data_IF_604945631262
#
_entry.id   IF_604945631262
#
_cell.length_a   1.000
_cell.length_b   1.000
_cell.length_c   1.000
_cell.angle_alpha   90.00
_cell.angle_beta   90.00
_cell.angle_gamma   90.00
#
_symmetry.space_group_name_H-M   'P 1'
#
loop_
_entity.id
_entity.type
_entity.pdbx_description
1 polymer ?
#
# COMPACT_ATOMS: atom_id res chain seq x y z
N UNK A 1 -2.81 41.77 49.42
CA UNK A 1 -2.39 41.59 48.07
C UNK A 1 -3.57 40.63 47.41
N UNK A 2 -3.95 40.94 46.21
CA UNK A 2 -4.99 40.08 45.50
C UNK A 2 -4.43 38.56 45.33
N UNK A 3 -5.39 37.77 46.20
CA UNK A 3 -5.12 36.43 46.17
C UNK A 3 -5.47 35.58 44.69
N UNK A 4 -6.56 36.12 44.13
CA UNK A 4 -6.81 35.76 42.59
C UNK A 4 -5.67 36.01 41.87
N UNK A 5 -4.83 36.82 41.83
CA UNK A 5 -3.78 37.03 41.00
C UNK A 5 -2.46 36.47 40.87
N UNK A 6 -2.42 35.87 42.12
CA UNK A 6 -1.05 34.77 42.70
C UNK A 6 -1.85 33.47 42.04
N UNK A 7 -2.92 32.92 42.32
CA UNK A 7 -3.64 31.41 42.31
C UNK A 7 -3.62 31.86 40.36
N UNK A 8 -4.54 32.85 39.77
CA UNK A 8 -3.59 33.10 38.05
C UNK A 8 -2.46 32.37 37.87
N UNK A 9 -1.66 33.33 38.49
CA UNK A 9 -0.14 33.26 38.03
C UNK A 9 0.40 31.99 38.18
N UNK A 10 -0.17 31.68 39.36
CA UNK A 10 0.35 29.81 39.73
C UNK A 10 0.25 29.16 38.65
N UNK A 11 -1.34 29.26 38.19
CA UNK A 11 -1.83 28.44 36.92
C UNK A 11 -1.30 28.18 35.49
N UNK A 12 -1.07 29.82 35.02
CA UNK A 12 -0.03 30.38 34.24
C UNK A 12 1.22 29.30 34.36
N UNK A 13 1.86 29.45 35.37
CA UNK A 13 3.06 28.93 35.46
C UNK A 13 3.28 27.74 35.51
N UNK A 14 2.68 26.74 36.09
CA UNK A 14 2.01 25.33 36.09
C UNK A 14 1.92 25.02 34.54
N UNK A 15 1.35 25.42 33.96
CA UNK A 15 0.36 25.49 32.63
C UNK A 15 1.85 25.48 31.16
N UNK A 16 2.66 26.49 31.70
CA UNK A 16 3.56 26.92 31.43
C UNK A 16 4.79 25.31 31.54
N UNK A 17 4.82 24.94 32.58
CA UNK A 17 5.80 23.88 33.11
C UNK A 17 5.29 22.86 32.37
N UNK A 18 4.01 22.31 32.06
CA UNK A 18 3.67 20.96 31.28
C UNK A 18 3.51 21.43 30.16
N UNK A 19 3.61 22.17 29.57
CA UNK A 19 4.07 22.59 27.83
C UNK A 19 5.06 22.35 27.60
N UNK A 20 6.27 22.76 28.79
CA UNK A 20 7.77 22.59 27.97
C UNK A 20 7.87 20.79 28.61
N UNK A 21 7.49 20.55 28.98
CA UNK A 21 7.62 18.68 29.59
C UNK A 21 7.08 18.34 28.69
N UNK A 22 6.17 18.47 27.76
CA UNK A 22 5.49 17.70 26.95
C UNK A 22 6.59 17.76 25.23
N UNK A 23 6.83 18.99 25.45
CA UNK A 23 7.56 19.49 24.06
C UNK A 23 8.73 18.36 24.42
N UNK A 24 9.94 18.86 25.72
CA UNK A 24 10.87 17.68 25.76
C UNK A 24 10.36 15.93 25.49
N UNK A 25 9.39 15.93 25.68
CA UNK A 25 9.11 14.37 25.79
C UNK A 25 8.91 13.80 24.20
N UNK A 26 8.15 14.81 23.31
CA UNK A 26 7.93 14.70 22.24
C UNK A 26 9.33 14.78 21.15
N UNK A 27 10.12 15.90 21.73
CA UNK A 27 11.64 15.88 21.38
C UNK A 27 12.14 14.32 21.39
N UNK A 28 11.97 13.77 22.35
CA UNK A 28 12.74 12.31 22.80
C UNK A 28 12.36 11.31 21.86
N UNK A 29 10.72 11.53 21.82
CA UNK A 29 9.95 10.41 21.02
C UNK A 29 10.36 10.41 19.75
N UNK A 30 10.46 11.92 18.73
CA UNK A 30 11.41 12.54 17.78
C UNK A 30 12.66 11.61 17.52
N UNK A 31 13.49 12.00 18.59
CA UNK A 31 14.84 10.98 18.38
C UNK A 31 14.82 9.72 17.88
N UNK A 32 13.69 9.26 18.74
CA UNK A 32 13.84 7.52 18.84
C UNK A 32 13.13 6.92 17.93
N UNK A 33 12.74 7.88 16.99
CA UNK A 33 11.90 7.45 15.86
C UNK A 33 12.52 7.66 14.55
N UNK A 34 13.36 8.66 14.85
CA UNK A 34 14.63 8.65 13.58
C UNK A 34 15.28 7.65 14.31
N UNK A 35 16.13 7.34 14.81
CA UNK A 35 16.70 6.08 15.22
C UNK A 35 16.86 4.83 14.61
N UNK A 36 15.03 4.69 14.83
CA UNK A 36 14.26 3.22 14.36
C UNK A 36 14.20 3.39 12.81
N UNK A 37 13.83 4.72 12.48
CA UNK A 37 12.87 4.60 10.83
C UNK A 37 14.89 4.49 10.18
N UNK A 38 15.62 5.11 10.04
CA UNK A 38 16.88 5.41 9.65
C UNK A 38 17.51 4.03 8.91
N UNK A 39 17.36 2.92 9.77
CA UNK A 39 17.22 1.57 8.85
C UNK A 39 17.16 1.61 7.57
N UNK A 40 15.79 1.56 7.49
CA UNK A 40 15.16 1.66 6.49
C UNK A 40 15.24 2.38 5.45
N UNK A 41 15.42 3.66 5.88
CA UNK A 41 15.82 5.72 5.01
C UNK A 41 17.26 4.79 4.26
N UNK A 42 18.69 4.11 5.12
CA UNK A 42 19.74 4.67 4.34
C UNK A 42 19.35 3.13 3.66
N UNK A 43 18.76 2.47 4.10
CA UNK A 43 18.89 0.93 2.89
C UNK A 43 18.04 1.17 1.54
N UNK A 44 17.20 2.31 1.63
CA UNK A 44 16.32 2.44 0.35
C UNK A 44 17.46 3.62 -0.30
N UNK A 45 17.89 4.32 0.22
CA UNK A 45 18.50 5.32 -0.16
C UNK A 45 19.66 4.74 -0.94
N UNK A 46 20.47 3.89 0.04
CA UNK A 46 21.36 2.91 -0.98
C UNK A 46 20.75 1.63 -2.57
N UNK A 47 19.85 1.68 -2.67
CA UNK A 47 18.95 0.93 -3.44
C UNK A 47 18.51 1.96 -4.66
N UNK A 48 18.14 3.37 -4.21
CA UNK A 48 18.09 4.36 -4.74
C UNK A 48 19.24 4.70 -5.72
N UNK A 49 20.11 5.09 -4.89
CA UNK A 49 21.45 5.50 -5.40
C UNK A 49 22.48 4.68 -6.59
N UNK A 50 22.21 2.83 -6.14
CA UNK A 50 22.67 1.78 -7.32
C UNK A 50 21.42 1.80 -8.39
N UNK A 51 20.59 2.04 -8.25
CA UNK A 51 19.57 2.24 -9.30
C UNK A 51 19.74 3.33 -9.95
N UNK A 52 19.87 5.07 -9.55
CA UNK A 52 20.28 6.14 -10.62
C UNK A 52 21.73 6.22 -11.15
N UNK A 53 22.71 5.42 -10.45
CA UNK A 53 23.88 5.04 -11.37
C UNK A 53 24.27 4.33 -12.40
N UNK A 54 22.78 3.39 -12.28
CA UNK A 54 22.87 2.97 -14.08
C UNK A 54 22.88 3.72 -14.98
N UNK A 55 23.07 3.60 -16.29
CA UNK A 55 23.02 4.17 -17.21
C UNK A 55 21.76 4.11 -17.74
N UNK A 56 20.92 5.32 -18.65
CA UNK A 56 19.77 5.93 -18.70
C UNK A 56 18.99 4.23 -19.38
N UNK A 57 19.52 4.40 -20.41
CA UNK A 57 18.86 2.69 -20.97
C UNK A 57 18.59 1.78 -20.06
N UNK A 58 18.83 1.60 -19.14
CA UNK A 58 19.01 0.48 -18.43
C UNK A 58 17.69 1.06 -17.15
N UNK A 59 17.36 2.30 -17.14
CA UNK A 59 16.67 2.40 -15.97
C UNK A 59 14.98 3.23 -16.83
N UNK A 60 15.25 3.05 -17.68
CA UNK A 60 14.35 3.22 -18.86
C UNK A 60 12.73 2.51 -17.64
N UNK A 61 11.50 3.29 -18.14
CA UNK A 61 11.36 4.35 -18.52
C UNK A 61 11.48 5.76 -17.28
N UNK A 62 12.59 5.47 -16.33
CA UNK A 62 12.61 6.71 -14.92
C UNK A 62 14.02 7.51 -15.67
N UNK A 63 13.78 8.57 -15.80
CA UNK A 63 14.90 9.32 -15.49
C UNK A 63 15.01 10.56 -14.67
N UNK A 64 14.40 10.67 -13.42
CA UNK A 64 15.24 11.13 -12.74
C UNK A 64 15.13 10.38 -11.39
N UNK A 65 16.11 9.91 -10.93
CA UNK A 65 15.69 9.16 -9.63
C UNK A 65 16.31 9.48 -8.42
N UNK A 66 15.79 9.74 -6.92
CA UNK A 66 16.65 10.12 -5.90
C UNK A 66 15.79 10.32 -4.64
N UNK A 67 16.92 10.81 -4.19
CA UNK A 67 16.57 10.93 -2.28
C UNK A 67 17.13 12.35 -1.18
N UNK A 68 16.39 13.18 -1.02
CA UNK A 68 16.74 14.26 -0.34
C UNK A 68 16.25 14.08 1.11
N UNK A 69 17.46 14.67 1.83
CA UNK A 69 16.61 14.79 3.70
C UNK A 69 17.63 15.93 3.92
N UNK A 70 16.80 16.93 4.65
CA UNK A 70 17.86 18.16 5.09
C UNK A 70 17.63 17.83 6.33
N UNK A 71 19.02 18.61 6.76
CA UNK A 71 19.37 18.02 8.63
C UNK A 71 18.19 19.16 8.95
N UNK A 72 17.69 18.65 10.34
CA UNK A 72 16.74 19.57 11.07
C UNK A 72 15.50 19.27 11.05
N UNK A 73 15.20 18.61 9.29
CA UNK A 73 13.63 18.16 8.69
C UNK A 73 13.33 16.79 9.48
N UNK A 74 12.26 16.83 9.79
CA UNK A 74 11.88 15.34 9.80
C UNK A 74 11.04 14.79 9.44
N UNK A 75 11.36 14.52 7.88
CA UNK A 75 11.05 14.22 6.85
C UNK A 75 11.80 14.08 5.53
N UNK A 76 12.00 12.73 5.57
CA UNK A 76 12.72 12.38 4.26
C UNK A 76 11.93 12.39 3.39
N UNK A 77 12.29 12.48 1.51
CA UNK A 77 11.81 12.59 0.52
C UNK A 77 12.34 11.58 -0.35
N UNK A 78 11.66 10.75 -1.40
CA UNK A 78 11.99 9.85 -2.13
C UNK A 78 11.57 10.23 -3.43
N UNK A 79 12.21 10.05 -4.57
CA UNK A 79 11.50 10.87 -5.67
C UNK A 79 11.64 9.94 -6.97
N UNK A 80 11.29 9.84 -8.09
CA UNK A 80 10.99 9.44 -9.80
C UNK A 80 10.66 10.11 -10.65
N UNK A 81 10.87 10.13 -11.93
CA UNK A 81 10.13 10.69 -12.85
C UNK A 81 10.34 9.90 -13.91
N UNK A 82 9.21 10.01 -14.82
CA UNK A 82 9.05 9.38 -16.11
C UNK A 82 8.11 10.08 -17.33
N UNK A 83 8.35 9.73 -18.59
CA UNK A 83 7.61 10.24 -19.87
C UNK A 83 6.38 9.60 -19.68
N UNK A 84 4.99 10.19 -19.79
CA UNK A 84 3.86 9.24 -19.90
C UNK A 84 3.07 9.81 -20.85
N UNK A 85 2.41 8.39 -21.67
CA UNK A 85 1.45 9.00 -23.08
C UNK A 85 0.34 8.47 -22.74
N UNK A 86 -0.37 10.00 -22.42
CA UNK A 86 -2.15 9.35 -22.68
C UNK A 86 -2.63 9.42 -23.11
N UNK A 87 -3.93 8.82 -23.79
CA UNK A 87 -4.62 9.12 -25.03
C UNK A 87 -6.02 10.23 -24.49
N UNK A 88 -5.97 10.99 -25.47
CA UNK A 88 -7.23 12.33 -24.88
C UNK A 88 -8.06 12.35 -25.86
N UNK A 89 -9.51 12.26 -25.51
CA UNK A 89 -10.56 12.10 -26.08
C UNK A 89 -10.65 10.74 -27.16
N UNK A 90 -12.28 11.12 -27.27
CA UNK A 90 -12.82 10.08 -28.54
C UNK A 90 -11.91 9.45 -29.55
N UNK A 91 -11.17 10.70 -30.27
CA UNK A 91 -10.08 10.75 -31.43
C UNK A 91 -8.39 9.62 -30.99
N UNK A 92 -8.45 10.08 -29.89
CA UNK A 92 -7.17 9.01 -29.11
C UNK A 92 -6.09 9.39 -29.46
N UNK A 93 -5.94 10.75 -29.43
CA UNK A 93 -4.52 11.60 -29.63
C UNK A 93 -4.20 11.62 -28.22
N UNK A 94 -2.83 10.84 -28.15
CA UNK A 94 -2.06 10.72 -27.34
C UNK A 94 -1.38 12.06 -26.82
N UNK A 95 -0.96 12.59 -25.73
CA UNK A 95 -0.49 13.61 -25.02
C UNK A 95 0.42 13.09 -23.84
N UNK A 96 1.83 13.59 -24.19
CA UNK A 96 2.81 13.29 -23.47
C UNK A 96 2.91 14.17 -21.85
N UNK A 97 3.05 13.55 -20.82
CA UNK A 97 3.28 14.32 -19.68
C UNK A 97 4.49 14.17 -19.17
N UNK A 98 5.05 14.54 -18.51
CA UNK A 98 6.04 14.25 -17.54
C UNK A 98 5.47 14.09 -15.77
N UNK A 99 5.61 12.69 -15.72
CA UNK A 99 4.91 12.23 -14.18
C UNK A 99 6.02 12.15 -13.67
N UNK A 100 5.84 12.59 -12.45
CA UNK A 100 6.40 12.96 -10.63
C UNK A 100 6.19 12.03 -10.14
N UNK A 101 6.77 10.74 -9.23
CA UNK A 101 6.25 10.66 -8.14
C UNK A 101 7.19 10.42 -6.91
N UNK A 102 6.54 10.79 -6.02
CA UNK A 102 7.27 10.81 -4.77
C UNK A 102 6.75 10.70 -3.22
N UNK A 103 7.31 10.04 -2.89
CA UNK A 103 7.32 9.79 -1.47
C UNK A 103 7.58 10.68 -0.19
N UNK A 104 7.12 11.14 0.87
CA UNK A 104 7.44 12.02 1.62
C UNK A 104 7.17 10.88 3.20
N UNK A 105 8.08 10.67 3.52
CA UNK A 105 8.65 9.52 5.04
C UNK A 105 8.26 10.74 5.97
N UNK A 106 7.56 11.09 7.24
CA UNK A 106 7.40 12.30 8.11
C UNK A 106 7.38 11.34 9.64
N UNK A 107 8.08 11.87 10.27
CA UNK A 107 8.52 11.30 11.28
C UNK A 107 7.14 11.59 12.59
N UNK A 108 6.64 10.63 13.33
CA UNK A 108 5.74 11.30 14.05
C UNK A 108 5.95 11.61 15.63
N UNK A 109 5.85 12.35 15.70
CA UNK A 109 5.34 12.80 17.80
C UNK A 109 4.98 11.16 18.23
N UNK A 110 4.22 10.27 17.60
CA UNK A 110 3.52 9.27 18.14
C UNK A 110 4.67 8.06 18.19
N UNK A 111 5.02 7.75 19.36
CA UNK A 111 5.89 6.57 19.59
C UNK A 111 5.67 5.32 18.68
N UNK A 112 6.90 5.01 18.04
CA UNK A 112 6.77 4.33 17.09
C UNK A 112 5.84 4.11 15.77
N UNK A 113 5.22 5.42 15.49
CA UNK A 113 4.68 5.34 14.36
C UNK A 113 5.69 6.74 13.07
N UNK A 114 4.74 6.26 11.61
CA UNK A 114 5.52 7.09 10.57
C UNK A 114 4.10 7.11 9.90
N UNK A 115 4.46 8.75 9.19
CA UNK A 115 3.44 9.09 8.11
C UNK A 115 3.95 9.28 7.06
N UNK A 116 3.16 8.44 5.98
CA UNK A 116 3.68 8.77 4.92
C UNK A 116 3.19 9.16 3.60
N UNK A 117 3.46 9.88 2.82
CA UNK A 117 2.54 10.99 1.98
C UNK A 117 3.25 10.71 0.45
N UNK A 118 2.30 9.80 -0.31
CA UNK A 118 2.60 9.74 -1.81
C UNK A 118 2.09 10.07 -2.80
N UNK A 119 3.00 10.91 -3.94
CA UNK A 119 2.32 11.61 -4.67
C UNK A 119 2.38 11.30 -6.10
N UNK A 120 1.26 11.13 -7.30
CA UNK A 120 1.62 11.46 -8.45
C UNK A 120 1.09 12.42 -9.01
N UNK A 121 2.38 12.97 -9.40
CA UNK A 121 2.13 14.85 -10.24
C UNK A 121 2.23 14.20 -12.04
N UNK A 122 1.21 14.77 -12.68
CA UNK A 122 1.28 14.80 -14.24
C UNK A 122 1.06 16.15 -14.91
N UNK A 123 2.53 16.27 -15.45
CA UNK A 123 2.56 18.14 -16.09
C UNK A 123 2.75 17.71 -17.65
N UNK A 124 1.71 18.44 -18.03
CA UNK A 124 1.35 18.02 -19.49
C UNK A 124 2.61 19.23 -20.34
N UNK A 125 3.65 18.57 -21.24
CA UNK A 125 4.47 19.21 -21.99
C UNK A 125 4.05 20.56 -22.88
N UNK A 126 2.43 20.07 -23.55
CA UNK A 126 1.75 21.19 -24.37
C UNK A 126 0.64 22.62 -23.00
N UNK A 127 0.97 23.41 -23.23
CA UNK A 127 0.89 24.79 -22.98
C UNK A 127 -0.87 24.09 -23.78
N UNK A 128 -1.82 24.87 -22.06
CA UNK A 128 -3.05 24.78 -22.19
C UNK A 128 -4.09 23.78 -21.71
N UNK A 129 -3.24 22.84 -21.61
CA UNK A 129 -3.28 21.04 -20.73
C UNK A 129 -3.21 21.11 -19.11
N UNK A 130 -4.64 20.59 -18.70
CA UNK A 130 -4.43 20.72 -17.02
C UNK A 130 -3.55 19.84 -16.35
N UNK A 131 -2.60 20.23 -15.51
CA UNK A 131 -1.86 19.21 -14.75
C UNK A 131 -2.79 18.57 -13.76
N UNK A 132 -2.21 16.91 -13.50
CA UNK A 132 -3.16 16.34 -12.88
C UNK A 132 -2.24 16.11 -11.52
N UNK A 133 -2.74 16.03 -10.41
CA UNK A 133 -2.08 15.19 -8.95
C UNK A 133 -2.73 14.24 -8.15
N UNK A 134 -2.48 13.52 -7.88
CA UNK A 134 -2.51 12.15 -7.20
C UNK A 134 -1.90 12.39 -6.02
N UNK A 135 -3.12 12.81 -4.66
CA UNK A 135 -2.31 12.23 -3.54
C UNK A 135 -2.77 11.35 -2.62
N UNK A 136 -2.03 10.29 -1.90
CA UNK A 136 -2.07 9.16 -0.60
C UNK A 136 -1.56 9.37 0.43
N UNK A 137 -2.01 9.19 1.48
CA UNK A 137 -1.95 9.73 3.19
C UNK A 137 -2.44 8.04 4.02
N UNK A 138 -0.62 8.23 4.44
CA UNK A 138 -0.69 6.95 5.24
C UNK A 138 -0.02 6.99 6.87
N UNK A 139 -0.52 6.22 7.73
CA UNK A 139 -0.05 6.27 9.04
C UNK A 139 -0.18 5.08 9.46
N UNK A 140 1.10 4.03 9.80
CA UNK A 140 1.09 2.79 10.59
C UNK A 140 2.71 2.70 10.96
N UNK A 141 2.64 1.70 12.12
CA UNK A 141 4.41 1.44 12.49
C UNK A 141 5.13 1.23 12.01
N UNK A 142 6.00 1.59 12.64
CA UNK A 142 7.77 1.80 12.06
C UNK A 142 8.28 -0.05 11.98
N UNK A 143 7.65 -0.54 12.41
CA UNK A 143 8.26 -2.24 12.07
C UNK A 143 7.61 -2.72 10.96
N UNK A 144 6.85 -1.86 10.31
CA UNK A 144 6.23 -1.96 8.73
C UNK A 144 7.51 -1.95 7.93
N UNK A 145 8.14 -1.02 8.05
CA UNK A 145 9.01 -0.68 7.08
C UNK A 145 10.16 -1.94 6.87
N UNK A 146 9.73 -2.46 5.98
CA UNK A 146 10.75 -3.58 5.85
C UNK A 146 11.29 -3.73 4.51
N UNK A 147 12.77 -4.19 4.39
CA UNK A 147 13.90 -4.24 3.06
C UNK A 147 12.42 -4.49 1.87
N UNK A 148 11.39 -5.46 2.12
CA UNK A 148 10.39 -5.98 1.01
C UNK A 148 9.72 -4.54 0.34
N UNK A 149 9.09 -3.78 1.53
CA UNK A 149 8.36 -2.16 1.34
C UNK A 149 9.60 -0.96 0.54
N UNK A 150 10.61 -1.16 1.35
CA UNK A 150 11.59 -0.31 -0.18
C UNK A 150 11.75 -0.88 -1.11
N UNK A 151 12.34 -2.17 -1.49
CA UNK A 151 11.39 -2.90 -3.30
C UNK A 151 10.51 -2.37 -3.86
N UNK A 152 9.51 -2.37 -3.17
CA UNK A 152 8.03 -1.85 -3.72
C UNK A 152 8.17 -0.29 -3.87
N UNK A 153 8.56 0.62 -3.36
CA UNK A 153 8.90 1.85 -3.13
C UNK A 153 9.64 2.11 -4.08
N UNK A 154 10.72 1.51 -4.30
CA UNK A 154 11.97 1.75 -5.43
C UNK A 154 11.21 1.27 -6.70
N UNK A 155 10.59 0.12 -7.25
CA UNK A 155 9.97 -0.39 -8.08
C UNK A 155 8.87 0.61 -8.75
N UNK A 156 7.85 1.53 -7.85
CA UNK A 156 7.06 2.64 -7.86
C UNK A 156 8.11 3.25 -8.53
N UNK A 157 9.01 3.78 -7.54
CA UNK A 157 9.59 5.89 -8.56
C UNK A 157 10.15 4.72 -9.71
N UNK A 158 10.64 4.07 -10.11
CA UNK A 158 11.09 3.31 -11.26
C UNK A 158 10.28 3.10 -12.34
N UNK A 159 8.71 3.75 -12.01
CA UNK A 159 7.63 2.94 -12.99
C UNK A 159 7.50 1.78 -13.20
N UNK A 160 8.09 0.20 -12.51
CA UNK A 160 7.99 -0.80 -12.75
C UNK A 160 6.92 -1.53 -12.80
N UNK A 161 5.98 -0.80 -11.56
CA UNK A 161 4.52 -1.20 -11.33
C UNK A 161 3.68 -0.04 -11.19
N UNK A 162 2.64 -0.40 -10.84
CA UNK A 162 1.35 0.40 -10.84
C UNK A 162 1.58 1.49 -9.13
N UNK A 163 0.64 2.37 -9.11
CA UNK A 163 0.25 2.98 -7.84
C UNK A 163 -0.41 1.71 -6.53
N UNK A 164 -1.64 1.44 -6.94
CA UNK A 164 -2.07 0.40 -6.49
C UNK A 164 -1.28 -0.55 -5.98
N UNK A 165 -0.44 -1.36 -6.91
CA UNK A 165 0.35 -2.22 -6.43
C UNK A 165 1.16 -1.74 -5.02
N UNK A 166 2.21 -0.52 -5.49
CA UNK A 166 2.70 -0.26 -3.90
C UNK A 166 1.85 0.14 -2.99
N UNK A 167 1.04 0.26 -3.04
CA UNK A 167 -0.31 0.11 -2.14
C UNK A 167 -0.57 -0.24 -0.97
N UNK A 168 -0.51 -1.48 -1.76
CA UNK A 168 -1.03 -2.74 -1.37
C UNK A 168 -0.19 -3.45 -0.64
N UNK A 169 1.00 -3.28 -1.31
CA UNK A 169 2.27 -3.12 -0.29
C UNK A 169 2.14 -2.78 1.15
N UNK A 170 2.25 -1.58 1.26
CA UNK A 170 2.12 -0.80 2.72
C UNK A 170 1.50 -1.69 3.55
N UNK A 171 2.41 -1.59 4.98
CA UNK A 171 1.96 -2.39 6.45
C UNK A 171 0.55 -1.43 6.60
N UNK A 172 -0.39 -2.56 6.31
CA UNK A 172 -1.46 -2.05 6.74
C UNK A 172 -1.65 -1.37 8.12
N UNK A 173 -2.02 -0.37 8.76
CA UNK A 173 -2.65 0.64 9.90
C UNK A 173 -3.57 -0.48 10.33
N UNK A 174 -3.80 -1.39 11.73
CA UNK A 174 -4.10 -2.04 12.52
C UNK A 174 -5.78 -1.86 12.09
N UNK A 175 -6.05 0.24 11.56
CA UNK A 175 -7.38 -0.10 11.07
C UNK A 175 -8.38 -0.51 10.45
N UNK A 176 -7.69 -1.66 9.65
CA UNK A 176 -8.26 -2.49 8.57
C UNK A 176 -7.14 -4.10 8.88
N UNK A 177 -7.51 -4.70 9.40
CA UNK A 177 -8.04 -6.02 9.47
C UNK A 177 -8.74 -6.41 7.86
N UNK A 178 -7.83 -6.42 6.83
CA UNK A 178 -8.68 -7.07 5.50
C UNK A 178 -9.87 -7.83 6.16
N UNK A 179 -11.17 -7.50 6.21
CA UNK A 179 -11.93 -8.65 6.13
C UNK A 179 -11.35 -9.88 5.66
N UNK A 180 -10.75 -10.69 6.13
CA UNK A 180 -10.46 -12.03 5.76
C UNK A 180 -11.41 -12.21 4.10
N UNK A 181 -11.35 -11.95 2.86
CA UNK A 181 -12.31 -12.15 2.04
C UNK A 181 -12.93 -13.35 1.91
N UNK A 182 -13.91 -13.51 2.55
CA UNK A 182 -14.44 -14.94 2.57
C UNK A 182 -15.14 -15.12 1.66
N UNK A 183 -15.29 -14.76 0.87
CA UNK A 183 -15.99 -14.70 -0.66
C UNK A 183 -15.55 -15.80 -1.41
N UNK A 184 -16.06 -16.93 -1.44
CA UNK A 184 -16.03 -18.11 -2.02
C UNK A 184 -17.22 -18.08 -2.64
N UNK A 185 -18.10 -17.90 -3.30
CA UNK A 185 -19.35 -17.92 -3.77
C UNK A 185 -19.35 -19.29 -4.20
N UNK A 186 -18.95 -19.80 -5.56
CA UNK A 186 -19.02 -21.61 -5.88
C UNK A 186 -18.64 -22.46 -4.89
N UNK A 187 -17.80 -22.16 -4.33
CA UNK A 187 -18.07 -23.41 -2.75
C UNK A 187 -18.49 -23.09 -1.92
N UNK A 188 -19.06 -22.14 -1.64
CA UNK A 188 -19.80 -21.53 -0.52
C UNK A 188 -21.05 -22.41 -1.05
N UNK A 189 -21.47 -21.71 -2.04
CA UNK A 189 -23.03 -22.47 -2.46
C UNK A 189 -22.84 -24.66 -2.59
N UNK A 190 -21.82 -24.99 -3.06
CA UNK A 190 -21.66 -26.19 -3.04
C UNK A 190 -21.82 -27.24 -2.08
N UNK A 191 -20.97 -26.29 -1.00
CA UNK A 191 -20.63 -27.23 0.59
C UNK A 191 -21.12 -26.59 1.13
N UNK A 192 -22.82 -25.58 1.17
CA UNK A 192 -23.38 -25.38 1.89
C UNK A 192 -22.88 -24.38 2.93
N UNK A 193 -21.91 -24.29 3.32
CA UNK A 193 -21.20 -23.64 4.52
C UNK A 193 -19.95 -22.70 4.36
N UNK A 194 -19.90 -21.42 4.74
CA UNK A 194 -18.94 -20.99 4.34
C UNK A 194 -17.41 -21.22 5.41
N UNK A 195 -17.77 -21.72 6.59
CA UNK A 195 -16.81 -22.17 6.94
C UNK A 195 -16.33 -23.92 6.73
N UNK A 196 -16.95 -24.84 5.77
CA UNK A 196 -16.37 -25.81 5.40
C UNK A 196 -15.03 -25.48 4.80
N UNK A 197 -14.35 -26.98 5.56
CA UNK A 197 -12.74 -27.34 5.35
C UNK A 197 -12.60 -27.19 4.10
N UNK A 198 -13.19 -27.45 3.12
CA UNK A 198 -13.21 -27.32 1.81
C UNK A 198 -12.77 -25.80 1.37
N UNK A 199 -13.94 -24.96 1.37
CA UNK A 199 -13.68 -23.52 1.44
C UNK A 199 -12.59 -22.95 2.20
N UNK A 200 -12.47 -23.60 3.17
CA UNK A 200 -11.11 -22.97 4.34
C UNK A 200 -10.47 -23.02 3.41
N UNK A 201 -9.56 -24.02 2.19
CA UNK A 201 -8.27 -25.01 2.12
C UNK A 201 -8.29 -24.10 0.53
N UNK A 202 -9.39 -23.97 -0.14
CA UNK A 202 -9.42 -22.62 -1.37
C UNK A 202 -9.45 -21.19 -1.13
N UNK A 203 -9.75 -20.68 0.11
CA UNK A 203 -9.64 -19.66 0.55
C UNK A 203 -7.93 -19.58 1.14
N UNK A 204 -7.39 -20.65 1.38
CA UNK A 204 -6.17 -20.44 1.99
C UNK A 204 -4.80 -20.31 0.43
N UNK A 205 -5.81 -21.39 -0.21
CA UNK A 205 -4.78 -21.55 -1.61
C UNK A 205 -4.96 -19.82 -2.81
N UNK A 206 -6.27 -19.33 -2.75
CA UNK A 206 -6.17 -17.99 -3.16
C UNK A 206 -5.09 -16.94 -2.74
N UNK A 207 -5.16 -17.11 -1.33
CA UNK A 207 -4.11 -15.93 -0.90
C UNK A 207 -3.08 -15.95 -0.42
N UNK A 208 -2.40 -17.71 -0.46
CA UNK A 208 -1.29 -18.22 -0.73
C UNK A 208 -0.36 -18.20 -1.80
N UNK A 209 -1.67 -18.25 -3.20
CA UNK A 209 -0.54 -18.93 -4.76
C UNK A 209 -1.60 -17.34 -5.22
N UNK A 210 -2.76 -17.67 -5.60
CA UNK A 210 -3.42 -16.68 -6.61
C UNK A 210 -2.79 -15.26 -6.17
N UNK A 211 -3.10 -14.77 -5.59
CA UNK A 211 -3.24 -13.37 -5.04
C UNK A 211 -1.40 -12.45 -5.12
N UNK A 212 -0.73 -13.60 -5.41
CA UNK A 212 0.98 -13.18 -4.78
C UNK A 212 1.18 -12.96 -6.73
N UNK A 213 0.36 -13.18 -7.58
CA UNK A 213 0.84 -12.88 -9.24
C UNK A 213 -0.09 -12.00 -9.94
N UNK A 214 0.33 -11.38 -10.54
CA UNK A 214 -0.12 -11.06 -11.48
C UNK A 214 -1.54 -11.68 -12.41
N UNK A 215 -1.28 -12.90 -12.83
CA UNK A 215 -2.21 -13.81 -13.66
C UNK A 215 -3.32 -14.06 -12.53
N UNK A 216 -2.73 -14.48 -11.24
CA UNK A 216 -3.39 -15.22 -10.28
C UNK A 216 -4.98 -14.40 -10.11
N UNK A 217 -4.64 -12.45 -9.53
CA UNK A 217 -5.44 -11.49 -9.43
C UNK A 217 -6.28 -11.33 -10.70
N UNK A 218 -5.79 -11.20 -11.57
CA UNK A 218 -6.95 -11.53 -12.83
C UNK A 218 -7.84 -12.49 -13.03
N UNK A 219 -7.77 -13.61 -12.52
CA UNK A 219 -8.26 -14.76 -12.14
C UNK A 219 -8.99 -14.48 -11.14
N UNK A 220 -8.98 -13.96 -9.64
CA UNK A 220 -9.57 -14.08 -8.62
C UNK A 220 -10.78 -13.23 -9.00
N UNK A 221 -10.13 -11.83 -9.49
CA UNK A 221 -11.03 -10.36 -10.17
C UNK A 221 -12.28 -11.29 -11.34
N UNK A 222 -12.10 -12.11 -12.27
CA UNK A 222 -13.18 -12.30 -13.05
C UNK A 222 -13.94 -13.62 -12.24
N UNK A 223 -13.17 -14.74 -11.52
CA UNK A 223 -14.24 -15.48 -10.54
C UNK A 223 -15.04 -14.18 -9.74
N UNK A 224 -14.77 -13.40 -9.24
CA UNK A 224 -15.77 -12.53 -8.38
C UNK A 224 -16.91 -11.39 -9.06
N UNK A 225 -16.66 -11.56 -10.50
CA UNK A 225 -17.49 -10.75 -11.23
C UNK A 225 -18.61 -11.90 -11.78
N UNK A 226 -18.42 -12.89 -11.96
CA UNK A 226 -19.31 -14.37 -12.85
C UNK A 226 -19.79 -15.26 -11.51
N UNK A 227 -19.09 -15.15 -10.64
CA UNK A 227 -19.23 -16.47 -9.23
C UNK A 227 -20.54 -16.26 -8.62
N UNK A 228 -21.29 -14.93 -8.52
CA UNK A 228 -22.11 -14.43 -7.46
C UNK A 228 -23.68 -15.13 -8.34
N UNK A 229 -23.73 -14.68 -9.78
CA UNK A 229 -24.43 -14.96 -10.76
C UNK A 229 -24.61 -16.82 -10.44
N UNK A 230 -23.87 -17.56 -10.89
CA UNK A 230 -23.40 -18.76 -11.02
C UNK A 230 -24.13 -19.55 -9.60
N UNK A 231 -23.61 -19.34 -8.57
CA UNK A 231 -24.17 -19.57 -7.23
C UNK A 231 -25.20 -19.37 -6.59
N UNK A 232 -26.10 -18.49 -7.34
CA UNK A 232 -27.54 -18.02 -7.74
C UNK A 232 -28.57 -19.05 -8.43
N UNK A 233 -27.46 -19.22 -9.16
CA UNK A 233 -28.06 -20.84 -10.49
C UNK A 233 -27.81 -22.03 -9.61
N UNK A 234 -26.90 -22.78 -8.84
CA UNK A 234 -27.02 -23.63 -8.22
C UNK A 234 -27.72 -23.65 -7.25
N UNK A 235 -28.16 -22.64 -6.17
CA UNK A 235 -28.95 -22.78 -5.17
C UNK A 235 -30.10 -23.23 -5.40
N UNK A 236 -30.69 -22.79 -6.70
CA UNK A 236 -31.94 -23.40 -7.43
C UNK A 236 -31.96 -24.59 -7.99
N UNK A 237 -30.89 -24.98 -8.05
CA UNK A 237 -30.75 -26.13 -9.32
C UNK A 237 -30.03 -27.42 -8.22
N UNK A 238 -30.25 -27.97 -7.91
CA UNK A 238 -29.48 -29.17 -6.91
C UNK A 238 -28.65 -30.05 -7.77
N UNK A 239 -29.02 -30.49 -9.40
CA UNK A 239 -28.68 -31.31 -10.37
C UNK A 239 -27.29 -30.95 -10.54
N UNK A 240 -27.29 -29.20 -10.91
CA UNK A 240 -26.36 -28.46 -10.84
C UNK A 240 -25.37 -28.40 -10.57
N UNK A 241 -25.60 -28.09 -8.82
CA UNK A 241 -24.82 -27.93 -7.44
C UNK A 241 -23.70 -28.87 -7.58
N UNK A 242 -24.80 -30.41 -7.60
CA UNK A 242 -23.94 -31.61 -7.17
C UNK A 242 -23.27 -31.82 -8.59
N UNK A 243 -23.30 -31.99 -9.59
CA UNK A 243 -22.38 -31.61 -11.00
C UNK A 243 -21.37 -31.02 -10.54
N UNK A 244 -21.27 -29.50 -10.32
CA UNK A 244 -20.20 -29.04 -9.89
C UNK A 244 -19.60 -29.12 -8.82
N UNK A 245 -20.08 -29.11 -7.98
CA UNK A 245 -19.05 -30.23 -6.64
C UNK A 245 -18.43 -31.35 -6.74
N UNK A 246 -18.86 -32.50 -8.00
CA UNK A 246 -18.25 -33.67 -7.59
C UNK A 246 -17.56 -33.50 -9.34
N UNK A 247 -17.40 -32.96 -10.57
CA UNK A 247 -16.77 -32.83 -11.55
C UNK A 247 -15.85 -31.78 -11.22
N UNK A 248 -15.69 -30.58 -10.94
CA UNK A 248 -14.87 -29.13 -10.35
C UNK A 248 -14.60 -29.03 -9.35
N UNK A 249 -15.33 -29.01 -8.24
CA UNK A 249 -14.69 -28.87 -6.69
C UNK A 249 -13.69 -29.55 -6.23
N UNK A 250 -14.64 -31.23 -6.20
CA UNK A 250 -13.30 -32.44 -5.78
C UNK A 250 -12.11 -32.72 -6.52
N UNK A 251 -12.21 -32.54 -7.43
CA UNK A 251 -11.00 -32.39 -8.53
C UNK A 251 -9.46 -31.50 -7.90
N UNK A 252 -10.15 -30.11 -8.02
CA UNK A 252 -9.50 -28.85 -7.59
C UNK A 252 -9.25 -28.91 -6.14
N UNK A 253 -9.49 -29.51 -5.37
CA UNK A 253 -9.55 -29.68 -3.51
C UNK A 253 -8.30 -30.28 -3.96
N UNK A 254 -8.46 -31.74 -4.67
CA UNK A 254 -6.98 -32.48 -4.71
C UNK A 254 -5.49 -31.96 -4.89
N UNK A 255 -6.11 -31.45 -5.72
CA UNK A 255 -5.06 -30.09 -6.37
C UNK A 255 -4.39 -29.82 -4.98
N UNK A 256 -5.63 -28.88 -5.17
CA UNK A 256 -5.23 -27.53 -4.03
C UNK A 256 -4.60 -28.40 -2.83
N UNK A 257 -5.04 -29.05 -2.26
CA UNK A 257 -4.28 -29.63 -0.77
C UNK A 257 -2.70 -30.56 -0.98
N UNK A 258 -2.62 -30.59 -2.47
CA UNK A 258 -0.57 -31.28 -2.50
C UNK A 258 -0.19 -29.95 -2.69
N UNK A 259 -0.77 -28.74 -3.02
CA UNK A 259 -0.20 -27.77 -3.77
C UNK A 259 0.52 -27.15 -2.00
N UNK A 260 -0.73 -27.00 -1.34
CA UNK A 260 -0.40 -26.35 0.07
C UNK A 260 0.18 -26.98 1.07
N UNK A 261 0.66 -28.37 0.95
CA UNK A 261 1.29 -29.21 1.93
C UNK A 261 2.60 -29.61 0.86
N UNK A 262 3.32 -28.59 0.12
CA UNK A 262 4.61 -28.90 -0.05
C UNK A 262 4.93 -27.23 0.15
#
# INVERSE_FOLDING_TARGET
MNNWIEEAERRQALKSEIVTDEEKLNDQRRKENHKRIKVFVDHLNGLIDRAAALPLEEREPSIELGHTHLVGEDKYEFFGSAYWDKPIGVLGKKVRFLCWRRIHLRISDRLGYVKVNVYEKFLPEKKGQKKETKKSKYIFKQKGLTEEVAMYWLDWMVFRIETQEMKDALPRSNASKKNEDKRCFIATAAFEDVNAPEVVLFRKYRDAFLLNHLPGRSFVNLYYLFSPGLARIMDKNVYIKEAIKKLILRPLLAFVSIRLNR
#
